data_IF_861681050812
#
_entry.id   IF_861681050812
#
_cell.length_a   1.000
_cell.length_b   1.000
_cell.length_c   1.000
_cell.angle_alpha   90.00
_cell.angle_beta   90.00
_cell.angle_gamma   90.00
#
_symmetry.space_group_name_H-M   'P 1'
#
loop_
_entity.id
_entity.type
_entity.pdbx_description
1 polymer ?
#
# COMPACT_ATOMS: atom_id res chain seq x y z
N UNK A 1 -24.91 -14.10 0.74
CA UNK A 1 -24.79 -13.85 2.19
C UNK A 1 -23.43 -13.11 2.13
N UNK A 2 -23.09 -11.45 1.41
CA UNK A 2 -21.49 -11.18 1.61
C UNK A 2 -21.54 -10.11 3.06
N UNK A 3 -20.57 -11.33 3.69
CA UNK A 3 -19.78 -10.84 4.68
C UNK A 3 -18.57 -11.29 4.83
N UNK A 4 -17.88 -10.48 3.85
CA UNK A 4 -16.57 -10.67 4.08
C UNK A 4 -15.98 -9.40 4.20
N UNK A 5 -16.74 -8.24 5.34
CA UNK A 5 -16.56 -6.81 5.41
C UNK A 5 -15.11 -5.95 5.84
N UNK A 6 -14.14 -7.04 6.09
CA UNK A 6 -13.27 -6.36 6.57
C UNK A 6 -11.51 -6.92 6.09
N UNK A 7 -11.59 -6.07 4.45
CA UNK A 7 -10.77 -7.01 3.21
C UNK A 7 -9.85 -5.41 3.37
N UNK A 8 -8.26 -5.12 3.24
CA UNK A 8 -8.12 -4.05 2.12
C UNK A 8 -6.73 -4.48 1.29
N UNK A 9 -6.79 -4.52 0.56
CA UNK A 9 -6.00 -4.22 -0.23
C UNK A 9 -4.65 -3.06 -0.49
N UNK A 10 -3.49 -3.30 -0.45
CA UNK A 10 -2.44 -1.69 -0.39
C UNK A 10 -1.42 -2.03 -1.44
N UNK A 11 -1.31 -1.40 -2.88
CA UNK A 11 -0.67 -1.49 -3.74
C UNK A 11 0.50 -0.51 -3.55
N UNK A 12 1.70 -0.09 -3.65
CA UNK A 12 2.35 0.54 -3.08
C UNK A 12 3.72 0.48 -4.87
N UNK A 13 3.80 0.98 -5.56
CA UNK A 13 5.20 1.28 -6.49
C UNK A 13 6.00 2.60 -6.51
N UNK A 14 7.75 2.25 -6.37
CA UNK A 14 8.17 3.25 -6.91
C UNK A 14 8.91 3.17 -8.23
N UNK A 15 8.73 4.01 -9.05
CA UNK A 15 9.61 3.98 -10.61
C UNK A 15 10.11 5.28 -10.50
N UNK A 16 11.25 5.06 -11.41
CA UNK A 16 12.51 6.24 -11.76
C UNK A 16 11.51 7.36 -12.66
N UNK A 17 12.41 8.55 -12.90
CA UNK A 17 12.30 10.09 -13.31
C UNK A 17 11.65 9.55 -15.29
N UNK A 18 12.28 8.08 -15.49
CA UNK A 18 11.78 7.59 -16.59
C UNK A 18 10.48 7.21 -16.74
N UNK A 19 10.11 7.08 -15.73
CA UNK A 19 8.69 5.56 -15.51
C UNK A 19 9.28 4.38 -15.40
N UNK A 20 10.09 3.99 -15.33
CA UNK A 20 10.79 2.41 -14.78
C UNK A 20 10.29 2.11 -13.49
N UNK A 21 10.14 0.73 -13.65
CA UNK A 21 9.60 0.23 -12.09
C UNK A 21 10.80 -0.02 -11.45
N UNK A 22 11.25 0.84 -10.59
CA UNK A 22 12.11 -0.09 -9.10
C UNK A 22 11.75 -0.89 -8.48
N UNK A 23 10.57 -0.72 -7.59
CA UNK A 23 10.01 -1.84 -6.91
C UNK A 23 8.63 -1.97 -6.63
N UNK A 24 8.16 -2.47 -6.37
CA UNK A 24 6.60 -3.07 -6.11
C UNK A 24 6.07 -3.54 -4.68
N UNK A 25 4.75 -3.12 -3.90
CA UNK A 25 4.33 -3.95 -3.33
C UNK A 25 2.91 -3.96 -3.44
N UNK A 26 2.81 -5.24 -3.39
CA UNK A 26 0.90 -5.92 -3.18
C UNK A 26 1.04 -6.70 -1.55
N UNK A 27 0.13 -6.07 -0.92
CA UNK A 27 -0.60 -7.26 0.46
C UNK A 27 -2.19 -7.21 0.75
N UNK A 28 -2.46 -8.22 0.46
CA UNK A 28 -3.74 -8.21 1.14
C UNK A 28 -3.59 -8.71 2.47
N UNK A 29 -4.68 -7.62 3.34
CA UNK A 29 -5.11 -7.99 4.96
C UNK A 29 -6.38 -7.83 5.15
N UNK A 30 -6.70 -8.86 6.33
CA UNK A 30 -7.48 -9.04 6.74
C UNK A 30 -7.75 -8.15 8.09
N UNK A 31 -8.07 -6.54 8.15
CA UNK A 31 -8.03 -5.87 8.94
C UNK A 31 -9.43 -4.83 8.24
N UNK A 32 -9.66 -4.02 9.54
CA UNK A 32 -10.83 -3.32 9.65
C UNK A 32 -10.22 -1.48 9.81
N UNK A 33 -9.43 -1.50 9.17
CA UNK A 33 -8.70 0.17 9.06
C UNK A 33 -9.76 0.68 8.47
N UNK A 34 -9.93 1.97 9.09
CA UNK A 34 -10.20 2.99 7.79
C UNK A 34 -9.67 3.35 6.43
N UNK A 35 -10.18 3.80 5.32
CA UNK A 35 -9.51 3.71 4.41
C UNK A 35 -8.27 5.04 4.31
N UNK A 36 -8.81 5.91 4.89
CA UNK A 36 -7.46 6.96 5.79
C UNK A 36 -5.89 6.40 6.33
N UNK A 37 -6.30 5.74 7.23
CA UNK A 37 -5.71 4.78 7.89
C UNK A 37 -4.93 4.19 6.74
N UNK A 38 -5.02 3.29 6.15
CA UNK A 38 -4.84 2.15 5.06
C UNK A 38 -3.74 3.60 3.94
N UNK A 39 -4.29 4.63 3.64
CA UNK A 39 -3.36 5.52 3.30
C UNK A 39 -2.37 6.37 3.84
N UNK A 40 -2.45 6.34 4.81
CA UNK A 40 -1.43 6.61 5.92
C UNK A 40 -0.51 6.06 5.90
N UNK A 41 -0.54 4.17 6.01
CA UNK A 41 0.31 2.99 5.81
C UNK A 41 0.81 3.21 4.19
N UNK A 42 0.42 3.29 3.58
CA UNK A 42 1.03 3.57 2.41
C UNK A 42 2.01 4.48 1.96
N UNK A 43 1.96 5.75 2.28
CA UNK A 43 2.49 6.72 2.69
C UNK A 43 3.95 6.32 3.13
N UNK A 44 3.80 5.76 4.50
CA UNK A 44 4.59 5.58 5.35
C UNK A 44 5.73 4.10 4.52
N UNK A 45 5.00 3.62 4.10
CA UNK A 45 6.05 2.08 3.50
C UNK A 45 6.83 2.58 2.09
N UNK A 46 6.09 3.74 1.57
CA UNK A 46 7.17 4.06 0.30
C UNK A 46 8.14 5.12 0.96
N UNK A 47 7.67 6.21 1.62
CA UNK A 47 9.45 6.78 2.48
C UNK A 47 9.72 6.13 3.46
N UNK A 48 9.39 4.77 3.80
CA UNK A 48 10.45 3.66 4.16
C UNK A 48 11.52 2.88 3.30
N UNK A 49 11.35 2.78 1.48
CA UNK A 49 12.25 2.74 0.97
C UNK A 49 12.93 3.66 0.44
N UNK A 50 13.03 5.09 0.95
CA UNK A 50 13.75 5.70 0.45
C UNK A 50 14.91 5.77 1.50
N UNK A 51 16.61 4.60 1.48
CA UNK A 51 17.14 4.93 1.84
C UNK A 51 18.21 6.69 2.08
N UNK A 52 17.47 7.39 3.05
CA UNK A 52 18.48 8.78 3.53
C UNK A 52 19.73 8.03 3.90
#
# INVERSE_FOLDING_TARGET
>A
MLEDEHALGIGVIIRDIRGHLIKGLTRFERASFSPKIVEAFTVKEALSWLKF
#
